data_IF_689493690937
#
_entry.id   IF_689493690937
#
_cell.length_a   1.000
_cell.length_b   1.000
_cell.length_c   1.000
_cell.angle_alpha   90.00
_cell.angle_beta   90.00
_cell.angle_gamma   90.00
#
_symmetry.space_group_name_H-M   'P 1'
#
loop_
_entity.id
_entity.type
_entity.pdbx_description
1 polymer ?
#
# COMPACT_ATOMS: atom_id res chain seq x y z
N UNK A 1 -16.97 10.68 -12.34
CA UNK A 1 -17.05 9.43 -12.25
C UNK A 1 -16.45 9.17 -13.52
N UNK A 2 -15.73 8.06 -13.56
CA UNK A 2 -14.90 8.10 -14.63
C UNK A 2 -15.26 7.06 -15.32
N UNK A 3 -15.79 7.15 -16.67
CA UNK A 3 -16.57 5.82 -17.75
C UNK A 3 -15.93 4.90 -17.91
N UNK A 4 -16.45 3.72 -17.37
CA UNK A 4 -16.26 2.15 -17.63
C UNK A 4 -15.58 2.23 -18.92
N UNK A 5 -15.77 2.46 -20.13
CA UNK A 5 -15.87 2.48 -21.81
C UNK A 5 -15.01 3.21 -21.95
N UNK A 6 -14.10 4.46 -21.39
CA UNK A 6 -13.09 5.32 -21.65
C UNK A 6 -11.75 4.43 -20.99
N UNK A 7 -12.20 3.68 -19.93
CA UNK A 7 -11.32 2.54 -19.26
C UNK A 7 -11.10 1.45 -20.11
N UNK A 8 -11.83 0.91 -20.55
CA UNK A 8 -11.43 -0.21 -21.79
C UNK A 8 -11.04 0.50 -22.82
N UNK A 9 -11.20 1.40 -23.22
CA UNK A 9 -10.80 2.23 -24.87
C UNK A 9 -9.15 2.04 -24.21
N UNK A 10 -8.48 2.80 -23.00
CA UNK A 10 -7.10 2.83 -23.03
C UNK A 10 -6.16 1.10 -22.52
N UNK A 11 -6.94 0.45 -22.26
CA UNK A 11 -6.74 -1.05 -22.27
C UNK A 11 -5.70 -1.84 -23.01
N UNK A 12 -4.80 -2.16 -23.06
CA UNK A 12 -4.11 -2.34 -23.96
C UNK A 12 -4.18 -4.17 -24.53
N UNK A 13 -4.15 -4.54 -25.63
CA UNK A 13 -4.79 -6.15 -25.92
C UNK A 13 -3.39 -6.72 -24.92
N UNK A 14 -3.93 -7.62 -24.86
CA UNK A 14 -3.02 -8.53 -24.33
C UNK A 14 -2.02 -9.00 -25.10
N UNK A 15 -1.71 -9.22 -26.15
CA UNK A 15 -0.58 -9.60 -26.91
C UNK A 15 0.17 -7.74 -26.84
N UNK A 16 -0.11 -6.79 -26.70
CA UNK A 16 0.62 -5.91 -26.66
C UNK A 16 1.36 -5.52 -25.06
N UNK A 17 0.32 -5.73 -24.73
CA UNK A 17 0.82 -5.75 -22.95
C UNK A 17 1.67 -6.66 -22.79
N UNK A 18 1.56 -7.86 -23.31
CA UNK A 18 3.20 -9.02 -22.93
C UNK A 18 4.11 -8.78 -23.93
N UNK A 19 3.87 -8.02 -24.95
CA UNK A 19 5.03 -7.86 -25.94
C UNK A 19 6.28 -6.37 -25.04
N UNK A 20 5.55 -5.54 -24.09
CA UNK A 20 5.90 -4.60 -23.51
C UNK A 20 6.78 -5.36 -22.28
N UNK A 21 5.55 -5.91 -21.82
CA UNK A 21 6.79 -6.65 -20.55
C UNK A 21 7.68 -7.19 -20.43
N UNK A 22 8.14 -7.93 -22.15
CA UNK A 22 9.11 -8.94 -22.58
C UNK A 22 9.97 -7.67 -23.26
N UNK A 23 10.05 -7.19 -23.89
CA UNK A 23 11.12 -5.99 -24.65
C UNK A 23 11.48 -5.05 -23.85
N UNK A 24 10.86 -4.27 -22.86
CA UNK A 24 11.10 -3.74 -21.86
C UNK A 24 11.10 -3.52 -20.77
N UNK A 25 10.06 -4.18 -20.06
CA UNK A 25 10.42 -4.37 -18.64
C UNK A 25 10.91 -4.63 -17.83
N UNK A 26 11.09 -6.12 -18.67
CA UNK A 26 12.21 -7.28 -18.31
C UNK A 26 13.41 -6.90 -18.53
N UNK A 27 13.92 -6.57 -19.53
CA UNK A 27 15.40 -6.27 -19.87
C UNK A 27 15.64 -4.82 -18.71
N UNK A 28 15.03 -3.63 -18.67
CA UNK A 28 15.03 -2.66 -17.91
C UNK A 28 15.40 -3.24 -16.27
N UNK A 29 14.30 -3.88 -16.19
CA UNK A 29 13.81 -4.19 -14.50
C UNK A 29 14.26 -5.29 -13.83
N UNK A 30 14.12 -6.55 -14.69
CA UNK A 30 14.10 -7.51 -14.22
C UNK A 30 15.53 -8.66 -14.11
N UNK A 31 16.19 -8.14 -15.66
CA UNK A 31 17.34 -8.85 -16.17
C UNK A 31 18.40 -8.50 -15.20
N UNK A 32 19.39 -9.75 -15.47
CA UNK A 32 21.06 -8.91 -15.13
C UNK A 32 20.64 -9.53 -13.34
N UNK A 33 19.70 -10.35 -13.08
CA UNK A 33 19.54 -10.75 -11.39
C UNK A 33 20.46 -12.35 -12.19
N UNK A 34 20.94 -13.17 -10.88
CA UNK A 34 21.61 -14.15 -10.81
C UNK A 34 20.30 -15.17 -10.09
N UNK A 35 19.86 -16.32 -10.50
CA UNK A 35 19.35 -16.88 -9.77
C UNK A 35 19.39 -17.74 -8.90
N UNK A 36 18.51 -18.47 -8.17
CA UNK A 36 19.24 -19.10 -6.71
C UNK A 36 18.58 -20.70 -6.26
N UNK A 37 18.70 -21.23 -6.02
CA UNK A 37 18.30 -22.41 -5.53
C UNK A 37 17.02 -22.01 -4.66
N UNK A 38 17.55 -21.29 -3.58
CA UNK A 38 16.20 -21.29 -2.74
C UNK A 38 16.60 -19.43 -2.75
N UNK A 39 15.63 -18.61 -3.26
CA UNK A 39 15.59 -17.62 -3.38
C UNK A 39 14.83 -16.98 -2.41
N UNK A 40 15.65 -15.68 -1.91
CA UNK A 40 14.77 -14.75 -0.51
C UNK A 40 13.83 -14.06 -1.05
N UNK A 41 12.78 -13.89 -0.96
CA UNK A 41 11.36 -12.99 -1.51
C UNK A 41 10.69 -12.39 -0.36
N UNK A 42 10.88 -11.12 -0.48
CA UNK A 42 10.77 -10.53 0.75
C UNK A 42 9.25 -9.51 0.86
N UNK A 43 8.28 -10.11 1.34
CA UNK A 43 6.86 -9.03 1.44
C UNK A 43 7.16 -7.62 2.16
N UNK A 44 7.53 -6.87 1.77
CA UNK A 44 7.64 -5.42 2.56
C UNK A 44 6.18 -4.52 2.51
N UNK A 45 5.65 -4.73 3.39
CA UNK A 45 4.14 -4.72 3.39
C UNK A 45 3.84 -3.24 4.63
N UNK A 46 3.16 -2.28 4.03
CA UNK A 46 3.52 -1.13 4.67
C UNK A 46 1.98 0.07 3.97
N UNK A 47 1.12 0.41 4.27
CA UNK A 47 0.50 1.70 3.97
C UNK A 47 1.32 2.82 2.88
N UNK A 48 -0.05 3.08 1.72
CA UNK A 48 1.30 4.40 1.62
C UNK A 48 1.70 5.50 2.51
N UNK A 49 2.52 5.48 2.50
CA UNK A 49 3.26 6.99 3.39
C UNK A 49 4.21 6.70 4.96
N UNK A 50 4.05 5.32 4.57
CA UNK A 50 4.53 4.64 5.87
C UNK A 50 5.99 4.64 5.32
N UNK A 51 6.29 4.74 4.65
CA UNK A 51 7.66 5.26 4.79
C UNK A 51 8.98 3.83 4.16
N UNK A 52 8.46 2.91 3.46
CA UNK A 52 9.24 1.79 3.38
C UNK A 52 10.82 1.70 3.12
N UNK A 53 11.12 3.30 2.29
CA UNK A 53 12.81 3.11 1.57
C UNK A 53 13.26 2.53 2.42
N UNK A 54 13.62 3.05 4.03
CA UNK A 54 14.64 2.42 4.82
C UNK A 54 14.45 1.19 4.88
N UNK A 55 13.99 0.50 5.38
CA UNK A 55 14.19 -1.31 5.10
C UNK A 55 14.08 -1.49 4.28
N UNK A 56 13.15 -1.36 2.81
CA UNK A 56 14.00 -1.30 1.21
C UNK A 56 15.60 -1.25 1.15
N UNK A 57 16.32 0.16 1.65
CA UNK A 57 17.36 -0.22 1.05
C UNK A 57 18.45 -1.03 2.39
N UNK A 58 17.64 -1.41 3.27
CA UNK A 58 18.43 -1.93 3.97
C UNK A 58 18.82 -3.59 3.62
N UNK A 59 17.34 -3.90 3.15
CA UNK A 59 17.21 -5.37 2.95
C UNK A 59 17.86 -5.36 0.89
N UNK A 60 17.67 -4.26 0.18
CA UNK A 60 18.52 -4.52 -0.85
C UNK A 60 20.11 -4.67 -0.74
N UNK A 61 20.54 -3.83 0.04
CA UNK A 61 21.84 -3.88 0.34
C UNK A 61 22.52 -5.56 0.97
N UNK A 62 21.53 -5.93 1.41
CA UNK A 62 21.63 -7.53 1.69
C UNK A 62 21.10 -8.33 0.71
N UNK A 63 20.36 -8.40 -0.53
CA UNK A 63 20.31 -9.19 -1.43
C UNK A 63 21.41 -9.21 -2.62
N UNK A 64 21.84 -7.59 -3.10
CA UNK A 64 22.59 -7.33 -3.87
C UNK A 64 23.84 -7.74 -3.45
N UNK A 65 24.38 -7.85 -2.71
CA UNK A 65 25.49 -9.19 -2.26
C UNK A 65 25.51 -10.60 -2.46
N UNK A 66 24.42 -10.93 -2.76
CA UNK A 66 23.63 -12.29 -3.10
C UNK A 66 23.15 -12.41 -4.52
N UNK A 67 23.25 -11.88 -5.35
CA UNK A 67 23.02 -11.83 -6.75
C UNK A 67 22.11 -10.80 -7.34
N UNK A 68 21.54 -9.71 -6.46
CA UNK A 68 20.35 -9.04 -6.62
C UNK A 68 19.61 -9.36 -6.46
N UNK A 69 18.34 -8.40 -6.72
CA UNK A 69 16.86 -8.61 -6.28
C UNK A 69 16.33 -7.53 -7.68
N UNK A 70 14.83 -8.90 -7.92
CA UNK A 70 13.93 -7.72 -8.53
C UNK A 70 12.95 -7.06 -8.01
N UNK A 71 12.98 -5.63 -7.80
CA UNK A 71 11.94 -4.93 -7.25
C UNK A 71 10.48 -4.57 -7.67
N UNK A 72 9.48 -5.31 -7.39
CA UNK A 72 8.32 -5.70 -7.83
C UNK A 72 6.83 -4.58 -6.78
N UNK A 73 6.87 -3.56 -7.59
CA UNK A 73 6.18 -2.26 -7.23
C UNK A 73 5.27 -1.89 -8.64
N UNK A 74 3.53 -2.02 -8.24
CA UNK A 74 2.85 -2.05 -9.33
C UNK A 74 3.57 -0.27 -9.70
N UNK A 75 3.85 0.71 -9.22
CA UNK A 75 4.19 2.19 -9.92
C UNK A 75 5.47 2.04 -10.55
N UNK A 76 6.58 0.97 -10.62
CA UNK A 76 7.32 0.65 -11.75
C UNK A 76 7.10 0.47 -13.08
N UNK A 77 6.10 -0.06 -12.95
CA UNK A 77 5.73 -0.63 -14.43
C UNK A 77 4.46 0.08 -15.28
N UNK A 78 3.85 1.48 -14.78
CA UNK A 78 2.82 2.25 -14.90
C UNK A 78 3.61 2.63 -16.19
N UNK A 79 5.01 3.24 -16.00
CA UNK A 79 5.16 4.56 -16.97
C UNK A 79 5.67 3.33 -18.78
N UNK A 80 5.29 2.58 -18.45
CA UNK A 80 5.58 1.77 -19.50
C UNK A 80 4.23 1.99 -20.84
N UNK A 81 3.29 2.02 -19.81
CA UNK A 81 2.33 2.51 -20.66
C UNK A 81 2.18 3.34 -21.88
N UNK A 82 2.17 2.99 -23.03
CA UNK A 82 1.95 4.08 -24.18
C UNK A 82 1.36 5.79 -23.48
N UNK A 83 -0.03 5.37 -23.57
CA UNK A 83 -0.73 6.58 -22.77
C UNK A 83 -0.14 7.19 -21.73
N UNK A 84 0.60 6.21 -20.75
CA UNK A 84 0.96 6.95 -19.40
C UNK A 84 1.84 8.71 -19.48
N UNK A 85 2.04 8.87 -19.87
CA UNK A 85 3.04 10.54 -20.15
C UNK A 85 1.89 11.38 -20.55
N UNK A 86 1.25 11.26 -21.41
CA UNK A 86 0.08 11.99 -22.10
C UNK A 86 -1.46 12.26 -20.64
N UNK A 87 -1.72 11.22 -20.55
CA UNK A 87 -3.05 10.93 -19.29
C UNK A 87 -2.52 11.37 -18.07
N UNK A 88 -0.94 11.82 -17.28
CA UNK A 88 -0.39 12.04 -16.49
C UNK A 88 -0.07 13.70 -16.47
N UNK A 89 -0.13 14.29 -17.03
CA UNK A 89 0.04 15.79 -18.46
C UNK A 89 -1.44 15.94 -17.91
N UNK A 90 -2.27 15.33 -18.07
CA UNK A 90 -3.82 15.63 -18.35
C UNK A 90 -5.08 15.60 -16.96
N UNK A 91 -4.32 14.59 -16.44
CA UNK A 91 -5.20 14.59 -15.20
C UNK A 91 -4.95 12.95 -14.21
N UNK A 92 -4.04 12.93 -13.33
CA UNK A 92 -3.31 11.97 -12.72
C UNK A 92 -4.36 11.02 -11.90
N UNK A 93 -5.65 11.58 -11.70
CA UNK A 93 -6.80 10.10 -11.69
C UNK A 93 -7.15 9.58 -12.53
N UNK A 94 -7.18 10.12 -13.87
CA UNK A 94 -7.93 9.21 -14.58
C UNK A 94 -6.69 8.80 -15.56
N UNK A 95 -5.52 8.79 -15.22
CA UNK A 95 -4.09 8.08 -15.49
C UNK A 95 -4.29 7.04 -14.70
N UNK A 96 -4.79 7.24 -13.12
CA UNK A 96 -4.51 6.06 -12.71
C UNK A 96 -5.65 5.25 -12.85
N UNK A 97 -6.73 5.43 -13.21
CA UNK A 97 -8.02 4.65 -13.45
C UNK A 97 -7.74 3.89 -14.80
N UNK A 98 -6.92 4.61 -15.92
CA UNK A 98 -6.79 4.03 -17.22
C UNK A 98 -5.39 3.03 -17.41
N UNK A 99 -4.59 3.24 -16.60
CA UNK A 99 -3.41 1.73 -16.68
C UNK A 99 -3.42 0.98 -16.03
N UNK A 100 -4.76 0.80 -14.67
CA UNK A 100 -4.69 0.24 -14.01
C UNK A 100 -4.72 -1.60 -13.82
N UNK A 101 -5.41 -1.99 -14.98
CA UNK A 101 -5.46 -3.00 -15.77
C UNK A 101 -4.24 -3.75 -15.87
N UNK A 102 -3.19 -2.91 -17.08
CA UNK A 102 -2.30 -3.03 -17.84
C UNK A 102 -1.28 -3.20 -16.47
N UNK A 103 -1.11 -2.26 -15.93
CA UNK A 103 -0.02 -2.29 -14.32
C UNK A 103 -0.40 -3.97 -13.91
N UNK A 104 -1.56 -4.02 -13.05
CA UNK A 104 -1.64 -5.25 -12.71
C UNK A 104 -1.38 -6.35 -13.20
N UNK A 105 -1.78 -6.25 -14.77
CA UNK A 105 -1.24 -7.83 -15.65
C UNK A 105 0.54 -7.56 -15.64
N UNK A 106 0.93 -7.18 -16.01
CA UNK A 106 2.36 -6.09 -15.38
C UNK A 106 2.57 -6.97 -14.24
N UNK A 107 2.55 -6.63 -13.02
CA UNK A 107 2.99 -6.86 -11.65
C UNK A 107 2.61 -8.32 -11.75
N UNK A 108 1.81 -9.26 -12.19
CA UNK A 108 1.34 -10.72 -12.10
C UNK A 108 2.60 -11.05 -13.04
N UNK A 109 2.72 -10.83 -14.17
CA UNK A 109 3.81 -11.16 -14.80
C UNK A 109 5.38 -10.83 -14.30
N UNK A 110 5.56 -9.97 -13.51
CA UNK A 110 6.83 -9.49 -12.95
C UNK A 110 7.10 -10.81 -11.81
N UNK A 111 6.08 -11.08 -11.03
CA UNK A 111 5.72 -12.17 -10.03
C UNK A 111 6.21 -13.21 -10.43
N UNK A 112 5.76 -13.72 -11.76
CA UNK A 112 5.79 -15.35 -12.39
C UNK A 112 6.92 -14.87 -12.91
N UNK A 113 7.69 -14.05 -13.31
CA UNK A 113 9.38 -14.61 -13.88
C UNK A 113 10.06 -14.41 -12.79
N UNK A 114 10.18 -14.12 -11.70
CA UNK A 114 10.87 -13.80 -10.47
C UNK A 114 10.44 -15.39 -9.79
N UNK A 115 9.47 -15.81 -9.66
CA UNK A 115 9.25 -17.44 -9.41
C UNK A 115 10.01 -18.21 -10.91
N UNK A 116 9.98 -17.94 -11.99
CA UNK A 116 10.46 -18.96 -13.14
C UNK A 116 11.78 -19.02 -12.82
N UNK A 117 12.18 -17.68 -12.59
CA UNK A 117 13.83 -17.59 -12.52
C UNK A 117 14.36 -17.89 -11.48
N UNK A 118 13.86 -18.31 -10.42
CA UNK A 118 14.38 -18.58 -9.17
C UNK A 118 15.48 -17.07 -8.39
N UNK A 119 14.67 -15.99 -8.71
CA UNK A 119 15.20 -14.27 -8.45
C UNK A 119 14.85 -14.37 -6.69
N UNK A 120 15.81 -13.47 -6.01
CA UNK A 120 15.49 -12.48 -4.89
C UNK A 120 14.37 -11.46 -5.44
N UNK A 121 13.27 -11.29 -4.57
CA UNK A 121 12.66 -10.41 -4.62
C UNK A 121 12.31 -8.93 -3.82
N UNK A 122 12.04 -7.81 -3.49
CA UNK A 122 11.21 -7.50 -2.93
C UNK A 122 9.83 -7.04 -3.29
N UNK A 123 8.61 -7.53 -3.00
CA UNK A 123 7.34 -7.19 -3.32
C UNK A 123 6.81 -5.90 -2.07
N UNK A 124 6.59 -4.81 -2.90
CA UNK A 124 6.21 -3.56 -2.29
C UNK A 124 4.38 -3.77 -2.65
N UNK A 125 4.27 -4.03 -0.80
CA UNK A 125 2.63 -4.41 -0.43
C UNK A 125 2.10 -3.48 0.54
N UNK A 126 0.92 -2.97 0.11
CA UNK A 126 0.09 -2.32 0.70
C UNK A 126 -1.49 -2.40 1.46
N UNK A 127 -1.57 -4.16 0.71
CA UNK A 127 -2.57 -5.23 1.69
C UNK A 127 -3.70 -4.98 1.79
N UNK A 128 -4.57 -4.47 0.80
CA UNK A 128 -5.13 -3.83 0.01
C UNK A 128 -6.65 -4.76 0.15
N UNK A 129 -6.24 -6.50 0.15
CA UNK A 129 -6.31 -7.68 0.39
C UNK A 129 -5.61 -8.74 0.72
N UNK A 130 -5.72 -8.83 1.98
CA UNK A 130 -5.08 -10.05 2.56
C UNK A 130 -5.15 -11.18 2.23
N UNK A 131 -6.19 -11.51 1.91
CA UNK A 131 -6.39 -12.93 1.35
C UNK A 131 -5.64 -13.65 0.12
N UNK A 132 -5.44 -12.35 -1.17
CA UNK A 132 -4.67 -12.37 -2.32
C UNK A 132 -3.49 -12.24 -1.67
N UNK A 133 -2.81 -11.62 -0.64
CA UNK A 133 -1.53 -11.72 -0.40
C UNK A 133 -1.02 -13.08 -0.36
N UNK A 134 -2.25 -13.56 0.82
CA UNK A 134 -1.95 -14.83 1.28
C UNK A 134 -1.60 -15.55 0.10
N UNK A 135 -2.58 -15.58 -1.08
CA UNK A 135 -2.28 -16.74 -1.87
C UNK A 135 -0.26 -16.57 -2.74
N UNK A 136 -0.26 -15.10 -3.00
CA UNK A 136 0.83 -14.89 -2.99
C UNK A 136 2.30 -15.25 -2.46
N UNK A 137 1.88 -15.28 -0.92
CA UNK A 137 2.83 -15.61 -0.45
C UNK A 137 3.17 -17.26 -0.65
N UNK A 138 2.11 -18.33 -0.37
CA UNK A 138 1.93 -19.57 -0.70
C UNK A 138 2.74 -19.92 -2.06
N UNK A 139 2.58 -19.07 -3.28
CA UNK A 139 2.56 -19.85 -4.19
C UNK A 139 4.14 -18.97 -4.31
N UNK A 140 4.85 -18.47 -3.45
CA UNK A 140 6.37 -18.26 -3.53
C UNK A 140 6.87 -19.35 -2.81
N UNK A 141 6.66 -19.73 -1.37
CA UNK A 141 6.81 -20.98 -0.82
C UNK A 141 6.94 -21.90 -1.74
N UNK A 142 5.44 -22.44 -2.51
CA UNK A 142 5.56 -23.55 -3.34
C UNK A 142 6.34 -23.67 -4.45
N UNK A 143 6.99 -22.78 -5.03
CA UNK A 143 7.98 -22.30 -5.56
C UNK A 143 9.58 -22.51 -5.00
N UNK A 144 9.92 -22.65 -3.73
CA UNK A 144 10.77 -23.28 -3.06
C UNK A 144 11.62 -21.90 -2.66
N UNK A 145 11.01 -20.83 -2.90
CA UNK A 145 11.48 -19.29 -2.29
C UNK A 145 11.23 -19.30 -0.43
N UNK A 146 12.62 -19.18 0.04
CA UNK A 146 12.41 -18.60 1.37
C UNK A 146 11.35 -17.26 1.22
N UNK A 147 10.55 -16.80 1.89
CA UNK A 147 9.53 -16.14 2.24
C UNK A 147 9.86 -15.38 3.51
N UNK A 148 10.31 -13.64 3.58
CA UNK A 148 10.18 -13.14 4.61
C UNK A 148 9.27 -11.93 4.55
N UNK A 149 8.69 -11.39 6.05
CA UNK A 149 7.54 -10.77 5.60
C UNK A 149 7.83 -9.69 6.54
N UNK A 150 8.02 -7.78 5.84
CA UNK A 150 8.74 -7.12 6.61
C UNK A 150 7.17 -6.15 6.48
N UNK A 151 7.02 -6.13 8.17
CA UNK A 151 5.89 -5.19 7.84
C UNK A 151 6.08 -3.70 9.00
N UNK A 152 5.52 -2.56 8.41
CA UNK A 152 5.30 -1.28 8.91
C UNK A 152 4.70 -1.27 9.66
N UNK A 153 4.89 -0.82 11.12
CA UNK A 153 4.32 -0.96 12.05
C UNK A 153 3.95 0.69 12.84
N UNK A 154 3.18 2.09 11.36
CA UNK A 154 3.27 3.33 12.03
C UNK A 154 2.14 3.76 11.97
N UNK A 155 1.98 4.59 12.87
CA UNK A 155 0.61 5.36 13.23
C UNK A 155 0.04 5.66 11.95
N UNK A 156 -1.69 5.97 11.76
CA UNK A 156 -2.11 6.24 10.51
C UNK A 156 -1.81 7.90 10.45
N UNK A 157 -1.57 9.47 11.12
CA UNK A 157 -1.22 10.54 11.57
C UNK A 157 0.09 10.04 10.34
N UNK A 158 0.86 9.50 10.61
CA UNK A 158 1.99 9.75 10.35
C UNK A 158 2.53 9.36 8.94
N UNK A 159 1.87 8.09 8.23
CA UNK A 159 1.33 7.77 7.18
C UNK A 159 0.48 8.74 6.01
N UNK A 160 -0.27 9.37 6.70
CA UNK A 160 -1.41 10.08 5.82
C UNK A 160 -0.74 11.69 5.87
N UNK A 161 -0.03 12.10 6.36
CA UNK A 161 0.99 13.18 6.48
C UNK A 161 2.11 12.84 5.37
N UNK A 162 2.65 12.06 5.32
CA UNK A 162 3.45 11.55 4.47
C UNK A 162 3.21 11.19 3.18
N UNK A 163 1.83 10.84 3.22
CA UNK A 163 1.27 10.50 1.40
C UNK A 163 0.69 12.15 1.07
N UNK A 164 0.45 13.28 1.90
CA UNK A 164 0.27 15.10 1.77
C UNK A 164 1.89 15.27 1.30
N UNK A 165 2.54 14.53 2.32
CA UNK A 165 4.55 15.39 1.90
C UNK A 165 4.78 15.04 0.87
N UNK A 166 4.37 14.11 0.51
CA UNK A 166 5.42 13.24 -0.81
C UNK A 166 4.34 14.25 -2.35
N UNK A 167 3.21 14.21 -2.02
CA UNK A 167 2.25 15.06 -2.75
C UNK A 167 2.97 15.99 -3.42
N UNK A 168 3.05 16.92 -2.09
CA UNK A 168 3.54 18.24 -2.31
C UNK A 168 4.99 18.34 -2.89
N UNK A 169 5.87 17.43 -2.34
CA UNK A 169 7.31 17.26 -2.90
C UNK A 169 7.21 17.22 -4.57
N UNK A 170 6.18 16.45 -4.88
CA UNK A 170 5.82 15.91 -6.35
C UNK A 170 5.45 17.43 -7.27
N UNK A 171 4.58 17.95 -6.67
CA UNK A 171 3.96 19.21 -7.33
C UNK A 171 5.06 20.43 -7.47
N UNK A 172 5.86 20.39 -6.37
CA UNK A 172 6.93 21.38 -6.43
C UNK A 172 8.30 21.14 -7.52
N UNK A 173 8.41 19.47 -7.43
CA UNK A 173 9.55 19.43 -8.78
C UNK A 173 9.11 19.37 -9.83
N UNK A 174 7.99 18.92 -10.20
CA UNK A 174 7.39 18.59 -11.48
C UNK A 174 5.96 19.55 -12.08
N UNK A 175 5.45 20.33 -10.95
CA UNK A 175 4.56 20.67 -11.43
C UNK A 175 3.06 19.97 -10.95
N UNK A 176 2.93 18.50 -11.17
CA UNK A 176 2.27 17.55 -11.16
C UNK A 176 2.78 16.07 -9.97
N UNK A 177 1.68 15.78 -9.27
CA UNK A 177 1.85 14.89 -8.60
C UNK A 177 0.55 13.77 -8.56
N UNK A 178 0.58 12.28 -8.00
CA UNK A 178 -0.27 11.83 -7.47
C UNK A 178 -0.75 11.08 -6.60
N UNK A 179 -1.49 11.89 -6.04
CA UNK A 179 -2.27 11.97 -4.67
C UNK A 179 -3.12 10.53 -4.32
N UNK A 180 -2.67 10.22 -3.42
CA UNK A 180 -3.30 9.11 -3.11
C UNK A 180 -4.62 9.04 -2.69
N UNK A 181 -5.39 8.05 -3.21
CA UNK A 181 -7.15 8.31 -2.63
C UNK A 181 -6.92 7.49 -0.90
N UNK A 182 -7.49 8.42 -0.32
CA UNK A 182 -7.81 8.14 0.86
C UNK A 182 -8.39 6.91 1.77
N UNK A 183 -9.74 6.91 0.87
CA UNK A 183 -9.94 5.38 0.86
C UNK A 183 -8.98 4.09 1.12
N UNK A 184 -8.09 4.39 0.10
CA UNK A 184 -7.75 3.15 -0.52
C UNK A 184 -6.51 3.03 0.65
N UNK A 185 -5.87 4.02 1.04
CA UNK A 185 -4.82 3.97 2.18
C UNK A 185 -5.52 3.80 3.11
N UNK A 186 -6.49 4.26 3.55
CA UNK A 186 -7.48 3.58 5.14
C UNK A 186 -8.19 2.02 4.89
N UNK A 187 -8.05 1.59 3.58
CA UNK A 187 -8.46 0.04 3.42
C UNK A 187 -6.86 -0.74 3.80
N UNK A 188 -5.61 -0.26 3.33
CA UNK A 188 -4.21 -0.23 3.05
C UNK A 188 -4.06 -1.12 4.85
N UNK A 189 -4.17 0.56 5.80
CA UNK A 189 -4.56 0.57 7.05
C UNK A 189 -4.98 -0.72 7.59
N UNK A 190 -5.87 -0.90 7.74
CA UNK A 190 -6.97 -1.95 7.84
C UNK A 190 -6.50 -3.48 7.70
N UNK A 191 -6.32 -3.47 6.13
CA UNK A 191 -5.63 -4.83 5.68
C UNK A 191 -4.48 -5.75 6.02
N UNK A 192 -3.48 -4.72 6.64
CA UNK A 192 -2.19 -4.87 7.26
C UNK A 192 -2.27 -5.66 8.42
N UNK A 193 -3.48 -4.92 9.05
CA UNK A 193 -3.67 -6.78 10.54
C UNK A 193 -4.02 -7.44 10.11
N UNK A 194 -5.25 -8.35 9.25
CA UNK A 194 -6.13 -8.90 8.62
C UNK A 194 -4.60 -9.94 8.42
N UNK A 195 -3.78 -9.14 7.50
CA UNK A 195 -2.75 -10.19 6.35
C UNK A 195 -2.13 -10.60 7.84
N UNK A 196 -1.44 -9.83 8.64
CA UNK A 196 -0.62 -9.98 10.37
C UNK A 196 -1.09 -11.50 10.41
N UNK A 197 -2.80 -11.31 10.98
CA UNK A 197 -3.23 -12.68 11.40
C UNK A 197 -3.26 -13.68 10.57
N UNK A 198 -3.46 -13.64 9.02
CA UNK A 198 -2.81 -14.68 8.50
C UNK A 198 -1.56 -15.19 8.18
N UNK A 199 -0.65 -14.46 8.37
CA UNK A 199 0.87 -14.85 8.59
C UNK A 199 1.03 -15.69 9.89
N UNK A 200 0.96 -15.15 10.84
CA UNK A 200 0.66 -15.61 12.10
C UNK A 200 -0.09 -16.94 12.16
N UNK A 201 -1.41 -17.26 11.83
CA UNK A 201 -2.09 -18.60 11.56
C UNK A 201 -1.79 -19.44 10.68
N UNK A 202 -1.00 -19.10 9.77
CA UNK A 202 -0.80 -19.50 7.98
C UNK A 202 0.50 -19.98 8.18
N UNK A 203 1.59 -19.73 9.23
CA UNK A 203 3.02 -19.56 9.16
C UNK A 203 3.83 -18.95 7.77
N UNK A 204 3.05 -18.27 7.33
CA UNK A 204 3.37 -18.15 5.54
C UNK A 204 4.64 -17.52 5.88
N UNK A 205 5.14 -17.16 6.50
CA UNK A 205 6.45 -16.79 6.43
C UNK A 205 7.82 -17.38 6.95
N UNK A 206 9.29 -17.29 6.78
CA UNK A 206 10.00 -18.21 7.39
C UNK A 206 10.91 -17.45 8.44
N UNK A 207 10.27 -15.58 8.16
CA UNK A 207 10.75 -14.37 9.54
C UNK A 207 9.10 -13.46 9.06
N UNK A 208 8.72 -12.67 10.44
CA UNK A 208 8.23 -11.91 10.14
C UNK A 208 8.68 -10.71 11.46
N UNK A 209 8.51 -9.76 10.95
CA UNK A 209 9.12 -8.49 11.71
C UNK A 209 8.25 -7.52 11.73
N UNK A 210 8.39 -6.67 12.51
CA UNK A 210 7.81 -5.24 12.27
C UNK A 210 8.66 -4.46 12.51
N UNK A 211 8.79 -2.91 11.78
CA UNK A 211 9.86 -2.13 11.73
C UNK A 211 9.20 -0.86 11.91
N UNK A 212 9.63 0.52 12.60
CA UNK A 212 8.50 1.57 12.70
C UNK A 212 9.37 2.64 11.58
N UNK A 213 8.94 3.64 11.47
CA UNK A 213 9.38 4.13 10.15
C UNK A 213 10.96 5.24 10.44
N UNK A 214 12.21 4.94 9.90
CA UNK A 214 12.89 5.29 9.71
C UNK A 214 13.98 4.69 11.05
N UNK A 215 13.58 3.24 11.00
CA UNK A 215 14.48 2.48 11.61
C UNK A 215 14.88 1.35 10.68
N UNK A 216 15.91 1.06 10.81
CA UNK A 216 16.40 -0.48 10.21
C UNK A 216 16.24 -1.53 11.69
N UNK A 217 16.28 -1.23 12.32
CA UNK A 217 15.92 -2.56 13.96
C UNK A 217 14.28 -2.95 13.70
N UNK A 218 14.12 -4.31 13.84
CA UNK A 218 12.72 -4.61 13.94
C UNK A 218 12.45 -4.18 15.79
N UNK A 219 11.04 -3.82 15.68
CA UNK A 219 10.67 -3.80 17.08
C UNK A 219 10.26 -5.30 18.09
N UNK A 220 9.96 -6.02 16.66
CA UNK A 220 9.20 -7.10 16.45
C UNK A 220 9.91 -8.77 15.37
N UNK A 221 10.23 -9.49 16.13
CA UNK A 221 10.74 -10.44 15.26
C UNK A 221 10.51 -11.84 15.46
N UNK A 222 9.89 -12.73 14.41
CA UNK A 222 9.29 -14.36 14.82
C UNK A 222 9.59 -14.92 13.54
N UNK A 223 10.47 -15.82 14.11
CA UNK A 223 10.78 -17.03 12.92
C UNK A 223 10.57 -18.50 12.77
N UNK A 224 10.15 -19.11 12.21
CA UNK A 224 10.01 -20.12 11.84
C UNK A 224 11.09 -21.59 12.18
N UNK A 225 11.08 -22.16 12.68
CA UNK A 225 11.98 -23.21 13.04
C UNK A 225 12.18 -24.34 11.86
N UNK A 226 13.14 -25.35 12.38
CA UNK A 226 12.68 -26.52 11.16
C UNK A 226 11.57 -27.18 11.03
N UNK A 227 10.74 -27.17 11.97
CA UNK A 227 9.47 -27.59 11.78
C UNK A 227 8.23 -27.48 10.98
N UNK A 228 8.61 -25.92 10.57
CA UNK A 228 7.77 -25.14 10.23
C UNK A 228 6.96 -24.45 11.30
N UNK A 229 7.29 -24.63 12.64
CA UNK A 229 6.23 -23.66 14.11
C UNK A 229 7.00 -22.75 14.14
N UNK A 230 6.36 -21.23 14.43
CA UNK A 230 6.96 -20.54 15.41
C UNK A 230 8.08 -20.58 16.60
N UNK A 231 8.49 -19.96 16.43
CA UNK A 231 9.96 -20.35 17.58
C UNK A 231 9.29 -19.56 18.51
N UNK A 232 8.94 -18.04 18.89
CA UNK A 232 7.54 -17.73 19.31
C UNK A 232 6.70 -17.93 19.53
N UNK A 233 5.62 -17.27 20.34
CA UNK A 233 4.46 -16.93 20.39
C UNK A 233 4.02 -16.06 19.25
N UNK A 234 2.87 -16.40 18.16
CA UNK A 234 2.64 -15.97 16.85
C UNK A 234 1.99 -14.39 17.22
N UNK A 235 2.49 -12.95 17.27
CA UNK A 235 2.10 -12.25 17.97
C UNK A 235 2.22 -10.70 17.13
N UNK A 236 2.45 -10.90 15.69
CA UNK A 236 2.64 -10.27 14.70
C UNK A 236 1.31 -9.20 14.67
N UNK A 237 0.33 -9.48 14.45
CA UNK A 237 -0.58 -8.40 14.36
C UNK A 237 -0.18 -7.54 16.08
N UNK A 238 -0.43 -7.63 17.31
CA UNK A 238 -0.26 -7.90 18.08
C UNK A 238 1.11 -6.63 18.22
N UNK A 239 1.79 -6.76 17.68
CA UNK A 239 3.10 -5.74 17.76
C UNK A 239 2.88 -4.88 16.85
N UNK A 240 2.11 -5.42 15.51
CA UNK A 240 1.67 -3.99 14.66
C UNK A 240 1.04 -2.88 15.34
N UNK A 241 -0.17 -3.51 16.18
CA UNK A 241 -1.37 -2.76 16.99
C UNK A 241 -0.39 -1.55 18.11
N UNK A 242 0.30 -2.35 18.27
CA UNK A 242 1.40 -1.66 19.71
C UNK A 242 2.48 -0.35 19.15
N UNK A 243 2.41 -0.52 17.96
CA UNK A 243 3.11 0.06 17.57
C UNK A 243 2.29 1.33 16.98
N UNK A 244 1.19 1.33 16.60
CA UNK A 244 0.61 1.89 15.76
C UNK A 244 -0.41 3.02 16.82
N UNK A 245 -0.23 2.36 18.10
CA UNK A 245 -1.31 2.94 19.26
C UNK A 245 -0.12 3.59 20.19
N UNK A 246 0.98 3.32 20.20
CA UNK A 246 2.19 3.94 21.52
C UNK A 246 2.15 5.48 21.20
N UNK A 247 2.25 5.78 21.91
CA UNK A 247 2.70 7.31 22.76
C UNK A 247 4.08 7.59 22.01
N UNK A 248 4.34 8.95 20.72
CA UNK A 248 5.52 9.15 20.08
C UNK A 248 6.57 9.67 21.50
N UNK A 249 7.90 9.72 21.03
CA UNK A 249 8.98 10.52 21.43
C UNK A 249 8.71 11.77 21.16
N UNK A 250 9.78 12.42 22.07
CA UNK A 250 9.83 14.03 21.72
C UNK A 250 10.17 14.20 20.39
N UNK A 251 11.44 13.44 20.39
CA UNK A 251 11.67 13.44 18.83
C UNK A 251 10.96 13.58 17.26
N UNK A 252 9.88 12.57 17.33
CA UNK A 252 9.20 11.73 16.63
C UNK A 252 7.67 13.00 16.57
N UNK A 253 7.50 13.41 17.74
CA UNK A 253 6.39 14.33 18.15
C UNK A 253 6.77 15.74 17.29
N UNK A 254 8.06 16.31 17.62
CA UNK A 254 8.91 17.52 16.88
C UNK A 254 9.12 17.52 15.53
N UNK A 255 9.45 16.46 14.72
CA UNK A 255 9.68 15.88 13.55
C UNK A 255 8.10 16.04 12.42
N UNK A 256 6.86 15.68 13.53
CA UNK A 256 6.07 15.71 12.94
C UNK A 256 5.32 17.11 12.98
N UNK A 257 5.78 17.91 14.02
CA UNK A 257 4.95 19.16 14.03
C UNK A 257 5.30 19.96 13.11
N UNK A 258 6.96 19.66 13.66
CA UNK A 258 7.53 20.79 11.79
C UNK A 258 7.49 20.32 10.56
N UNK A 259 6.84 19.54 10.35
CA UNK A 259 6.66 18.95 9.04
C UNK A 259 5.09 19.43 8.76
N UNK A 260 4.42 18.97 9.25
CA UNK A 260 2.86 19.66 9.71
C UNK A 260 2.61 20.99 9.93
N UNK A 261 3.57 21.45 9.98
CA UNK A 261 3.29 23.34 10.30
C UNK A 261 4.01 23.63 8.45
N UNK A 262 5.23 23.05 8.01
CA UNK A 262 5.13 23.33 6.64
C UNK A 262 4.30 22.69 5.51
N UNK A 263 3.64 21.74 6.22
CA UNK A 263 2.66 21.56 4.56
C UNK A 263 1.72 22.52 4.95
N UNK A 264 1.26 22.86 5.95
CA UNK A 264 0.13 24.12 5.89
C UNK A 264 0.52 25.28 5.72
N UNK A 265 1.71 25.85 5.83
CA UNK A 265 2.30 27.04 4.54
C UNK A 265 2.62 26.57 3.18
N UNK A 266 2.47 25.36 2.87
CA UNK A 266 3.01 24.95 1.15
C UNK A 266 1.42 24.85 0.79
N UNK A 267 0.63 24.66 1.78
CA UNK A 267 -1.30 24.29 1.28
C UNK A 267 -1.72 25.64 0.99
N UNK A 268 -1.49 26.53 1.36
CA UNK A 268 -2.36 28.09 1.29
C UNK A 268 -2.21 28.48 -0.30
N UNK A 269 -1.48 27.90 -1.03
CA UNK A 269 -1.02 28.16 -2.60
C UNK A 269 -1.93 27.05 -3.18
N UNK A 270 -2.43 26.08 -2.72
CA UNK A 270 -2.73 24.82 -3.51
C UNK A 270 -4.30 24.46 -3.30
N UNK A 271 -5.42 25.10 -2.87
CA UNK A 271 -6.88 25.22 -2.65
C UNK A 271 -7.99 24.76 -1.74
N UNK A 272 -9.08 25.01 -1.23
CA UNK A 272 -9.29 25.00 0.20
C UNK A 272 -9.77 23.82 0.26
N UNK A 273 -9.31 22.32 0.34
CA UNK A 273 -9.08 21.30 0.24
C UNK A 273 -8.11 21.03 1.41
N UNK A 274 -7.21 21.30 1.18
CA UNK A 274 -5.91 21.22 1.90
C UNK A 274 -5.97 21.38 4.21
N UNK A 275 -6.70 22.53 4.30
CA UNK A 275 -6.82 22.72 5.31
C UNK A 275 -7.43 21.92 6.14
N UNK A 276 -8.43 21.43 5.70
CA UNK A 276 -9.38 20.27 6.33
C UNK A 276 -8.72 18.90 6.58
N UNK A 277 -8.28 18.49 5.20
CA UNK A 277 -7.13 17.39 5.24
C UNK A 277 -5.92 17.04 5.94
N UNK A 278 -5.14 18.65 6.95
CA UNK A 278 -4.09 18.57 7.65
C UNK A 278 -4.92 18.63 9.23
N UNK A 279 -6.00 19.30 8.98
CA UNK A 279 -6.10 19.26 10.66
C UNK A 279 -7.24 17.56 11.12
N UNK A 280 -7.30 16.91 9.78
CA UNK A 280 -7.93 15.67 9.86
C UNK A 280 -6.67 15.27 10.68
N UNK A 281 -5.61 15.12 10.22
CA UNK A 281 -3.76 14.34 10.37
C UNK A 281 -3.55 15.01 11.88
N UNK A 282 -3.88 16.01 11.70
CA UNK A 282 -3.64 16.86 13.30
C UNK A 282 -4.41 16.10 14.55
N UNK A 283 -5.78 15.76 14.42
CA UNK A 283 -6.61 15.29 15.31
C UNK A 283 -6.47 13.71 15.16
N UNK A 284 -5.52 13.02 14.13
CA UNK A 284 -5.03 11.75 14.28
C UNK A 284 -3.58 11.51 14.98
N UNK A 285 -3.31 12.41 15.19
CA UNK A 285 -1.81 12.99 15.74
C UNK A 285 -1.69 13.28 17.37
N UNK A 286 -2.53 13.83 17.57
CA UNK A 286 -3.13 14.30 18.96
C UNK A 286 -2.39 13.60 20.43
N UNK A 287 -3.85 12.63 19.91
CA UNK A 287 -3.32 11.77 21.33
C UNK A 287 -1.92 10.80 21.43
N UNK A 288 -1.36 10.77 20.84
CA UNK A 288 0.48 10.17 20.44
C UNK A 288 0.90 10.65 20.92
N UNK A 289 0.70 12.43 20.55
CA UNK A 289 2.00 13.08 20.25
C UNK A 289 2.59 13.73 22.09
N UNK A 290 3.53 14.13 22.42
CA UNK A 290 3.91 14.79 23.46
C UNK A 290 2.64 16.02 23.71
N UNK A 291 3.09 16.78 25.10
CA UNK A 291 1.86 17.75 25.25
C UNK A 291 2.31 18.92 24.98
N UNK A 292 3.43 18.98 24.60
CA UNK A 292 4.34 20.40 24.12
C UNK A 292 4.24 20.24 22.91
N UNK A 293 3.96 18.83 22.36
CA UNK A 293 4.14 19.43 20.56
C UNK A 293 2.94 19.42 19.96
N UNK A 294 1.68 18.96 21.19
CA UNK A 294 0.27 18.99 20.79
C UNK A 294 -0.02 20.41 20.49
N UNK A 295 0.37 21.50 21.78
CA UNK A 295 0.00 22.38 21.89
C UNK A 295 0.54 23.50 21.13
N UNK A 296 0.96 22.57 19.77
CA UNK A 296 1.69 24.02 18.89
C UNK A 296 1.23 23.42 17.78
N UNK A 297 -0.01 22.95 17.33
CA UNK A 297 -0.64 22.53 16.60
C UNK A 297 -1.87 23.31 16.66
N UNK A 298 -2.27 24.13 15.00
CA UNK A 298 -3.79 24.60 15.21
C UNK A 298 -4.65 24.22 16.01
N UNK A 299 -5.10 25.11 17.16
CA UNK A 299 -6.52 24.41 17.52
C UNK A 299 -7.89 23.75 16.64
N UNK A 300 -8.59 22.76 16.86
CA UNK A 300 -9.55 22.19 16.44
C UNK A 300 -10.70 22.96 16.85
N UNK A 301 -10.83 23.59 17.70
CA UNK A 301 -12.04 24.46 17.88
C UNK A 301 -12.67 25.38 16.53
N UNK A 302 -13.66 25.29 16.10
CA UNK A 302 -14.12 26.28 15.29
C UNK A 302 -14.03 27.39 15.88
N UNK A 303 -13.19 28.58 15.10
CA UNK A 303 -13.01 30.18 15.53
C UNK A 303 -13.92 30.64 15.87
N UNK A 304 -14.83 30.88 16.77
CA UNK A 304 -16.12 31.50 17.35
C UNK A 304 -15.62 32.84 16.55
N UNK A 305 -16.68 33.40 15.50
CA UNK A 305 -16.36 34.79 14.75
C UNK A 305 -15.77 35.57 16.15
N UNK A 306 -14.85 36.31 15.54
CA UNK A 306 -14.25 37.38 16.92
C UNK A 306 -15.19 38.09 17.25
N UNK A 307 -15.92 38.26 18.00
CA UNK A 307 -16.65 39.33 18.41
C UNK A 307 -16.43 40.48 19.23
N UNK A 308 -16.03 41.61 17.74
CA UNK A 308 -15.08 42.63 17.94
C UNK A 308 -16.30 43.48 19.17
N UNK A 309 -15.55 44.41 19.95
CA UNK A 309 -15.69 45.04 21.12
C UNK A 309 -17.29 45.74 20.64
N UNK A 310 -17.89 45.86 21.99
CA UNK A 310 -19.38 46.53 21.40
C UNK A 310 -19.05 47.78 21.40
N UNK A 311 -19.61 48.33 19.83
CA UNK A 311 -19.97 49.48 19.94
C UNK A 311 -21.01 50.45 20.59
N UNK A 312 -20.58 51.50 21.29
CA UNK A 312 -21.10 52.43 22.18
C UNK A 312 -22.48 52.51 21.77
N UNK A 313 -23.68 52.65 22.74
CA UNK A 313 -25.02 52.46 22.16
C UNK A 313 -24.99 53.46 21.20
N UNK A 314 -26.12 53.83 20.66
CA UNK A 314 -26.95 55.38 20.01
C UNK A 314 -27.40 55.74 20.51
N UNK A 315 -28.20 57.01 20.76
CA UNK A 315 -29.01 57.65 21.54
C UNK A 315 -30.52 57.11 20.99
N UNK A 316 -31.54 57.17 21.64
CA UNK A 316 -33.04 56.61 20.75
C UNK A 316 -33.49 58.20 20.05
N UNK A 317 -33.95 57.80 18.91
CA UNK A 317 -34.75 58.46 18.03
C UNK A 317 -36.30 57.72 18.26
N UNK A 318 -37.38 59.09 18.09
CA UNK A 318 -39.09 58.21 18.51
C UNK A 318 -39.44 57.72 17.61
N UNK A 319 -40.49 56.94 18.22
CA UNK A 319 -41.40 56.59 17.66
C UNK A 319 -42.28 56.82 16.34
N UNK A 320 -42.97 56.37 14.98
CA UNK A 320 -43.49 56.44 14.49
C UNK A 320 -44.67 55.16 13.96
N UNK A 321 -46.00 55.06 14.45
CA UNK A 321 -46.95 54.37 14.39
C UNK A 321 -47.54 53.42 13.22
N UNK A 322 -47.88 52.42 13.34
CA UNK A 322 -48.46 51.54 12.98
C UNK A 322 -49.46 52.36 11.98
N UNK A 323 -50.19 51.80 10.95
CA UNK A 323 -51.36 50.88 11.05
C UNK A 323 -51.37 50.01 10.03
N UNK A 324 -51.92 48.53 9.34
CA UNK A 324 -53.22 47.90 10.35
C UNK A 324 -53.41 46.53 9.59
N UNK A 325 -53.72 45.64 9.79
CA UNK A 325 -54.36 44.19 9.35
C UNK A 325 -55.16 43.98 8.16
N UNK A 326 -55.71 43.68 7.31
CA UNK A 326 -55.77 41.82 7.46
C UNK A 326 -56.19 41.15 5.99
N UNK A 327 -56.80 40.12 6.23
CA UNK A 327 -56.39 38.67 6.18
C UNK A 327 -56.78 37.84 4.63
N UNK A 328 -56.09 36.72 5.06
CA UNK A 328 -57.16 35.10 4.21
C UNK A 328 -55.75 34.94 3.16
N UNK A 329 -56.00 33.57 2.77
CA UNK A 329 -56.38 32.14 3.17
C UNK A 329 -55.78 30.73 3.09
N UNK A 330 -56.16 29.94 3.93
CA UNK A 330 -55.44 28.52 3.55
C UNK A 330 -56.12 27.52 2.50
N UNK A 331 -55.30 26.24 2.14
CA UNK A 331 -55.28 25.26 2.37
C UNK A 331 -54.18 24.25 1.99
N UNK A 332 -54.60 22.79 2.79
CA UNK A 332 -53.91 21.91 2.28
C UNK A 332 -53.00 21.09 1.61
N UNK A 333 -52.80 20.08 1.82
CA UNK A 333 -51.79 19.16 0.54
C UNK A 333 -52.97 17.99 0.52
N UNK A 334 -52.27 17.32 -0.68
CA UNK A 334 -52.45 15.28 -0.81
C UNK A 334 -52.93 14.69 -2.45
N UNK A 335 -52.84 13.70 -2.78
CA UNK A 335 -51.97 12.99 -2.76
C UNK A 335 -51.23 12.14 -3.89
N UNK A 336 -50.58 10.99 -4.34
CA UNK A 336 -50.72 10.12 -5.30
C UNK A 336 -51.61 9.13 -6.15
N UNK A 337 -51.28 8.41 -6.97
CA UNK A 337 -51.59 7.47 -6.80
C UNK A 337 -50.43 6.25 -7.70
N UNK A 338 -50.79 5.14 -6.90
CA UNK A 338 -50.33 3.82 -7.67
C UNK A 338 -50.59 3.34 -8.92
N UNK A 339 -50.18 2.06 -10.05
CA UNK A 339 -49.74 1.20 -9.43
C UNK A 339 -49.35 0.11 -10.42
N UNK A 340 -48.72 -1.25 -10.47
CA UNK A 340 -48.74 -2.07 -11.10
C UNK A 340 -47.72 -2.81 -12.26
N UNK A 341 -46.70 -3.13 -12.44
CA UNK A 341 -46.78 -4.64 -11.81
C UNK A 341 -45.91 -5.58 -13.07
N UNK A 342 -44.88 -6.62 -12.22
CA UNK A 342 -44.40 -7.54 -13.24
C UNK A 342 -43.63 -8.49 -12.17
N UNK A 343 -43.99 -10.05 -11.90
CA UNK A 343 -42.89 -10.96 -11.61
C UNK A 343 -42.45 -11.40 -12.73
N UNK A 344 -41.10 -11.83 -12.14
CA UNK A 344 -40.29 -12.76 -12.33
C UNK A 344 -39.72 -13.88 -11.57
N UNK A 345 -39.90 -15.03 -10.67
CA UNK A 345 -38.76 -16.12 -10.27
C UNK A 345 -38.31 -16.92 -11.22
N UNK A 346 -37.25 -17.18 -11.63
CA UNK A 346 -36.68 -18.19 -11.83
C UNK A 346 -35.74 -19.24 -10.95
N UNK A 347 -36.12 -19.82 -10.52
CA UNK A 347 -35.57 -21.03 -9.58
C UNK A 347 -34.07 -21.73 -10.28
N UNK A 348 -33.19 -22.12 -9.77
CA UNK A 348 -32.26 -23.05 -10.50
C UNK A 348 -32.82 -24.74 -9.62
N UNK A 349 -32.46 -25.26 -11.10
CA UNK A 349 -32.98 -26.28 -11.47
C UNK A 349 -31.81 -27.61 -10.39
N UNK A 350 -32.00 -28.16 -9.59
CA UNK A 350 -30.94 -29.39 -9.22
C UNK A 350 -31.14 -30.45 -9.85
N UNK A 351 -29.44 -31.06 -10.02
CA UNK A 351 -29.57 -31.98 -11.10
C UNK A 351 -27.96 -33.00 -10.20
N UNK A 352 -28.23 -33.71 -9.21
CA UNK A 352 -27.61 -35.05 -8.56
C UNK A 352 -26.77 -36.11 -9.65
N UNK A 353 -26.37 -36.97 -9.22
CA UNK A 353 -24.61 -37.28 -8.93
C UNK A 353 -24.79 -38.32 -9.94
N UNK A 354 -23.56 -38.33 -11.03
CA UNK A 354 -23.40 -39.77 -11.95
C UNK A 354 -21.50 -40.09 -11.02
N UNK A 355 -21.24 -41.25 -10.41
CA UNK A 355 -19.92 -41.57 -10.74
C UNK A 355 -20.24 -43.36 -10.95
N UNK A 356 -19.19 -44.07 -10.72
CA UNK A 356 -17.89 -43.90 -11.19
C UNK A 356 -17.65 -45.18 -12.39
N UNK A 357 -16.69 -44.61 -13.31
CA UNK A 357 -15.48 -45.50 -14.46
C UNK A 357 -14.50 -45.86 -14.09
N UNK A 358 -14.19 -46.84 -13.65
CA UNK A 358 -12.98 -47.70 -13.60
C UNK A 358 -12.70 -48.11 -15.03
N UNK A 359 -11.23 -47.35 -15.54
CA UNK A 359 -10.19 -48.58 -15.74
C UNK A 359 -9.26 -48.13 -16.09
N UNK A 360 -8.12 -48.87 -15.57
CA UNK A 360 -6.71 -48.51 -15.16
C UNK A 360 -5.40 -48.87 -16.33
N UNK A 361 -4.37 -48.58 -16.26
CA UNK A 361 -3.36 -48.20 -17.44
C UNK A 361 -2.53 -48.92 -18.33
N UNK A 362 -1.66 -48.47 -19.34
CA UNK A 362 -0.32 -49.15 -18.81
C UNK A 362 0.79 -47.77 -19.07
N UNK A 363 2.22 -47.63 -19.05
CA UNK A 363 2.91 -48.59 -18.19
C UNK A 363 4.27 -47.65 -18.41
N UNK A 364 5.27 -47.49 -17.02
CA UNK A 364 6.39 -47.60 -17.24
C UNK A 364 7.86 -47.82 -18.60
N UNK A 365 8.45 -46.59 -17.67
CA UNK A 365 10.20 -47.53 -18.41
C UNK A 365 10.46 -46.07 -18.94
N UNK A 366 12.03 -45.95 -18.70
CA UNK A 366 13.10 -45.90 -18.41
C UNK A 366 13.89 -44.90 -17.20
N UNK A 367 14.04 -45.58 -16.33
CA UNK A 367 15.61 -45.02 -15.56
C UNK A 367 17.05 -45.30 -16.59
N UNK A 368 18.02 -44.89 -16.53
CA UNK A 368 19.14 -45.30 -15.89
C UNK A 368 19.51 -43.78 -15.07
N UNK A 369 19.66 -44.32 -13.70
CA UNK A 369 21.27 -44.85 -13.30
C UNK A 369 22.75 -43.68 -12.95
N UNK A 370 22.65 -43.87 -11.85
CA UNK A 370 23.94 -43.27 -10.89
C UNK A 370 25.50 -43.40 -11.50
N UNK A 371 25.99 -42.55 -11.43
CA UNK A 371 27.26 -42.37 -11.44
C UNK A 371 27.79 -40.78 -10.93
N UNK A 372 28.38 -41.41 -9.67
CA UNK A 372 29.84 -41.19 -9.75
C UNK A 372 30.34 -39.28 -9.29
N UNK A 373 30.78 -39.76 -7.61
CA UNK A 373 31.68 -38.47 -7.37
C UNK A 373 33.10 -38.53 -7.84
N UNK A 374 33.50 -37.20 -8.71
CA UNK A 374 34.99 -37.09 -8.74
C UNK A 374 35.47 -35.27 -8.21
N UNK A 375 36.08 -35.40 -7.31
CA UNK A 375 36.97 -34.25 -7.01
C UNK A 375 38.23 -34.68 -7.21
N UNK A 376 39.12 -33.95 -7.56
CA UNK A 376 39.94 -32.87 -7.21
C UNK A 376 40.18 -31.84 -8.12
N UNK A 377 40.82 -30.58 -6.84
CA UNK A 377 42.24 -30.04 -6.98
C UNK A 377 41.81 -28.83 -6.29
N UNK A 378 42.33 -28.65 -4.96
CA UNK A 378 42.73 -27.46 -4.47
C UNK A 378 43.50 -26.53 -5.50
N UNK A 379 43.56 -25.29 -5.84
CA UNK A 379 44.71 -24.23 -6.42
C UNK A 379 45.50 -23.56 -4.97
N UNK A 380 46.42 -23.04 -4.88
CA UNK A 380 47.47 -22.56 -3.79
C UNK A 380 46.73 -21.39 -3.23
N UNK A 381 47.09 -20.67 -2.12
CA UNK A 381 46.10 -19.73 -1.27
C UNK A 381 47.27 -18.08 -2.24
N UNK A 382 46.14 -17.22 -2.28
CA UNK A 382 46.81 -16.14 -2.78
C UNK A 382 46.96 -15.04 -1.56
N UNK A 383 48.23 -14.01 -1.64
CA UNK A 383 48.99 -13.44 -0.29
C UNK A 383 47.46 -12.59 0.32
N UNK A 384 47.74 -12.75 1.70
CA UNK A 384 47.25 -11.74 2.56
C UNK A 384 47.57 -10.12 2.31
N UNK A 385 46.36 -9.76 2.36
CA UNK A 385 46.95 -7.68 1.87
C UNK A 385 46.40 -7.33 3.66
N UNK A 386 46.87 -8.07 4.96
CA UNK A 386 46.95 -7.26 6.14
C UNK A 386 48.81 -6.92 6.41
N UNK A 387 48.89 -6.32 5.54
CA UNK A 387 50.72 -5.42 6.11
C UNK A 387 50.80 -4.31 6.28
N UNK A 388 50.52 -3.83 7.64
CA UNK A 388 50.49 -2.41 8.23
C UNK A 388 51.77 -2.26 8.11
N UNK A 389 52.35 -0.77 7.59
CA UNK A 389 54.16 -0.71 7.96
C UNK A 389 54.68 0.02 6.97
N UNK A 390 54.43 1.71 6.93
CA UNK A 390 55.07 2.46 7.10
C UNK A 390 54.61 4.09 7.02
#
# INVERSE_FOLDING_TARGET
MIDPAEVERHRLSDAENRRIFRERIVPDLLAGRVGQETPTVVFLVGQPGAGKSRVTEMVAGALNRHGGFADVDSDLYKPYHPAYARLMAEDDTLMAAYTRADGRAWMAQAEAYVREHGLHAIIQETSQNAAAVEEKMRAYRDSGARVEALFMGVPQAMSNQGIVNRYFEQLADRGQGRLTVQSNADESYAGILQLADRVDRGALADLASVYRRGESKPRYSNSLDGTGTWAGPPELRRALATERERPWTAAESDSFVSTQLRLRESARALGPEWPDRLTRIEDQARPLLTPTAAGQLPSTAPTAPSTAPPTPPRPPQPTATSPTASPSTSASPSPSPSAAAARSRSTPRSGGPATPGQAQPPGQGHRPASGRVVSPSQGPPGPDPNRRGR
#
